data_IF_579609714376
#
_entry.id   IF_579609714376
#
_cell.length_a   1.000
_cell.length_b   1.000
_cell.length_c   1.000
_cell.angle_alpha   90.00
_cell.angle_beta   90.00
_cell.angle_gamma   90.00
#
_symmetry.space_group_name_H-M   'P 1'
#
loop_
_entity.id
_entity.type
_entity.pdbx_description
1 polymer ?
#
# COMPACT_ATOMS: atom_id res chain seq x y z
N UNK A 1 9.69 15.67 -45.62
CA UNK A 1 9.62 15.66 -44.26
C UNK A 1 10.24 14.64 -43.79
N UNK A 2 11.22 15.42 -43.00
CA UNK A 2 12.40 14.73 -42.72
C UNK A 2 11.84 13.63 -41.04
N UNK A 3 11.67 12.36 -41.26
CA UNK A 3 11.72 11.38 -40.51
C UNK A 3 12.30 11.48 -39.36
N UNK A 4 11.98 10.86 -37.92
CA UNK A 4 12.76 10.29 -36.99
C UNK A 4 14.25 9.92 -37.56
N UNK A 5 14.68 10.46 -36.98
CA UNK A 5 16.50 9.91 -37.10
C UNK A 5 16.90 9.15 -35.44
N UNK A 6 17.21 8.24 -36.08
CA UNK A 6 17.73 7.41 -34.66
C UNK A 6 19.08 7.65 -34.42
N UNK A 7 18.98 8.19 -32.46
CA UNK A 7 20.61 8.66 -32.07
C UNK A 7 21.44 7.24 -31.63
N UNK A 8 22.88 7.81 -31.65
CA UNK A 8 23.92 7.22 -31.46
C UNK A 8 23.53 6.56 -29.82
N UNK A 9 22.81 7.23 -28.91
CA UNK A 9 22.93 6.64 -27.74
C UNK A 9 21.06 5.55 -28.14
N UNK A 10 20.12 5.78 -28.30
CA UNK A 10 19.12 4.98 -28.71
C UNK A 10 19.77 3.71 -29.41
N UNK A 11 20.45 4.01 -30.59
CA UNK A 11 21.16 2.55 -30.91
C UNK A 11 21.49 1.68 -30.00
N UNK A 12 22.48 2.69 -29.20
CA UNK A 12 23.22 1.60 -27.99
C UNK A 12 22.57 1.17 -27.21
N UNK A 13 21.23 2.08 -26.96
CA UNK A 13 20.70 0.98 -25.84
C UNK A 13 19.62 0.07 -26.24
N UNK A 14 19.31 0.08 -28.05
CA UNK A 14 18.40 -1.04 -28.45
C UNK A 14 19.63 -2.19 -28.70
N UNK A 15 21.07 -2.16 -28.82
CA UNK A 15 21.52 -3.18 -29.28
C UNK A 15 21.88 -3.68 -27.61
N UNK A 16 22.14 -2.98 -26.86
CA UNK A 16 22.61 -3.57 -25.24
C UNK A 16 21.31 -4.78 -25.31
N UNK A 17 19.75 -4.44 -24.95
CA UNK A 17 18.97 -5.00 -24.82
C UNK A 17 18.40 -5.96 -25.61
N UNK A 18 18.73 -5.88 -27.09
CA UNK A 18 18.93 -7.21 -27.81
C UNK A 18 20.28 -8.05 -27.11
N UNK A 19 21.41 -7.82 -27.09
CA UNK A 19 22.14 -8.64 -26.69
C UNK A 19 22.17 -9.43 -25.18
N UNK A 20 21.39 -8.41 -24.42
CA UNK A 20 20.70 -9.09 -23.17
C UNK A 20 19.38 -9.59 -23.21
N UNK A 21 18.70 -9.96 -24.26
CA UNK A 21 17.54 -10.77 -24.68
C UNK A 21 16.11 -9.65 -23.42
N UNK A 22 16.84 -8.39 -23.71
CA UNK A 22 15.94 -7.52 -23.01
C UNK A 22 14.83 -7.19 -24.21
N UNK A 23 13.85 -6.01 -23.91
CA UNK A 23 13.15 -5.34 -24.26
C UNK A 23 13.13 -3.75 -24.04
N UNK A 24 13.29 -2.67 -25.31
CA UNK A 24 13.58 -1.14 -24.74
C UNK A 24 11.92 -0.55 -24.49
N UNK A 25 11.65 0.07 -23.42
CA UNK A 25 10.33 0.66 -24.05
C UNK A 25 10.31 2.11 -23.83
N UNK A 26 9.60 2.55 -24.79
CA UNK A 26 9.48 3.98 -24.90
C UNK A 26 8.00 4.13 -24.78
N UNK A 27 8.30 5.28 -23.59
CA UNK A 27 6.97 5.56 -23.11
C UNK A 27 6.92 6.94 -23.40
N UNK A 28 7.69 8.22 -23.64
CA UNK A 28 6.29 9.19 -24.14
C UNK A 28 7.47 9.92 -25.61
N UNK A 29 6.82 11.16 -26.15
CA UNK A 29 7.08 12.31 -26.96
C UNK A 29 7.60 13.55 -26.26
N UNK A 30 9.07 13.86 -26.78
CA UNK A 30 8.96 15.22 -25.79
C UNK A 30 9.00 15.87 -26.87
N UNK A 31 8.10 17.15 -27.17
CA UNK A 31 8.17 18.09 -27.95
C UNK A 31 8.55 19.74 -27.54
N UNK A 32 9.59 20.38 -28.78
CA UNK A 32 10.31 21.18 -28.37
C UNK A 32 10.02 22.52 -29.42
N UNK A 33 10.61 23.52 -29.02
CA UNK A 33 10.65 24.48 -30.09
C UNK A 33 11.91 25.34 -30.26
N UNK A 34 12.28 24.07 -30.29
CA UNK A 34 14.30 24.63 -30.51
C UNK A 34 15.03 25.43 -29.71
N UNK A 35 14.20 26.32 -28.99
CA UNK A 35 15.11 27.47 -27.85
C UNK A 35 15.53 28.37 -28.32
N UNK A 36 15.05 28.69 -29.68
CA UNK A 36 15.96 29.47 -30.42
C UNK A 36 16.82 29.17 -30.94
N UNK A 37 17.77 28.13 -31.30
CA UNK A 37 18.65 27.85 -31.53
C UNK A 37 18.60 27.21 -32.94
N UNK A 38 19.94 26.80 -34.00
CA UNK A 38 19.39 26.64 -35.53
C UNK A 38 19.57 24.93 -34.85
N UNK A 39 18.52 24.07 -35.42
CA UNK A 39 18.12 22.81 -35.58
C UNK A 39 19.16 22.44 -36.60
N UNK A 40 19.88 20.85 -35.77
CA UNK A 40 19.95 19.80 -36.48
C UNK A 40 19.98 20.09 -37.59
N UNK A 41 20.66 19.78 -38.97
CA UNK A 41 20.47 19.93 -40.61
C UNK A 41 20.72 18.52 -41.25
N UNK A 42 22.02 17.75 -40.46
CA UNK A 42 22.34 16.43 -41.26
C UNK A 42 21.99 15.35 -40.36
N UNK A 43 22.01 14.20 -41.18
CA UNK A 43 21.31 12.86 -40.32
C UNK A 43 22.54 12.66 -39.02
N UNK A 44 23.87 13.03 -39.34
CA UNK A 44 24.81 12.60 -38.22
C UNK A 44 24.56 13.63 -37.16
N UNK A 45 23.89 14.96 -37.29
CA UNK A 45 23.99 15.67 -36.07
C UNK A 45 22.32 15.54 -35.61
N UNK A 46 21.49 14.82 -35.79
CA UNK A 46 20.21 14.31 -35.69
C UNK A 46 20.54 13.03 -34.80
N UNK A 47 21.58 11.86 -35.24
CA UNK A 47 22.32 10.85 -34.74
C UNK A 47 23.05 11.36 -33.24
N UNK A 48 23.64 12.62 -33.14
CA UNK A 48 24.52 12.97 -32.13
C UNK A 48 23.52 13.36 -30.79
N UNK A 49 22.50 13.76 -31.03
CA UNK A 49 21.46 14.27 -30.29
C UNK A 49 21.59 13.61 -28.94
N UNK A 50 21.21 13.89 -27.89
CA UNK A 50 21.30 13.47 -26.56
C UNK A 50 19.37 14.09 -25.70
N UNK A 51 19.07 15.04 -26.16
CA UNK A 51 17.91 15.88 -25.96
C UNK A 51 17.43 17.02 -26.75
N UNK A 52 15.97 17.42 -26.21
CA UNK A 52 15.80 18.43 -27.26
C UNK A 52 16.62 20.01 -27.49
N UNK A 53 16.14 20.65 -28.06
CA UNK A 53 16.60 22.43 -28.11
C UNK A 53 16.25 22.79 -27.24
N UNK A 54 15.31 22.92 -27.27
CA UNK A 54 13.67 23.52 -25.89
C UNK A 54 12.84 22.75 -25.75
N UNK A 55 12.76 21.77 -24.93
CA UNK A 55 11.71 20.95 -24.72
C UNK A 55 10.50 21.87 -24.15
N UNK A 56 9.09 21.99 -24.35
CA UNK A 56 8.62 22.33 -23.69
C UNK A 56 7.08 21.44 -23.18
N UNK A 57 7.31 20.37 -23.72
CA UNK A 57 5.93 19.34 -23.17
C UNK A 57 6.08 17.74 -23.60
N UNK A 58 5.62 17.36 -23.28
CA UNK A 58 5.88 15.41 -23.45
C UNK A 58 4.46 15.06 -23.55
N UNK A 59 4.10 14.16 -24.70
CA UNK A 59 2.70 13.82 -25.13
C UNK A 59 2.91 11.73 -25.23
N UNK A 60 2.22 11.07 -24.28
CA UNK A 60 2.13 9.66 -24.55
C UNK A 60 2.13 9.59 -25.73
N UNK A 61 2.28 7.88 -26.15
CA UNK A 61 1.58 7.19 -27.17
C UNK A 61 -0.16 6.98 -27.36
N UNK A 62 -0.79 7.64 -28.38
CA UNK A 62 -2.15 7.36 -28.37
C UNK A 62 -2.75 6.65 -29.47
N UNK A 63 -1.07 5.77 -30.06
CA UNK A 63 -1.57 4.44 -30.82
C UNK A 63 -0.02 3.75 -30.90
N UNK A 64 0.33 2.34 -31.27
CA UNK A 64 1.04 1.82 -31.69
C UNK A 64 1.03 0.62 -32.28
N UNK A 65 2.01 0.25 -33.23
CA UNK A 65 2.48 -0.72 -34.26
C UNK A 65 3.91 -0.61 -34.30
N UNK A 66 4.16 -2.33 -34.57
CA UNK A 66 5.50 -2.37 -34.08
C UNK A 66 5.58 -3.73 -35.27
N UNK A 67 6.74 -3.61 -36.43
CA UNK A 67 6.58 -4.77 -37.79
C UNK A 67 8.36 -4.67 -37.95
N UNK A 68 7.91 -5.68 -38.72
CA UNK A 68 9.72 -6.31 -39.14
C UNK A 68 10.28 -4.89 -39.77
N UNK A 69 11.22 -4.73 -39.17
CA UNK A 69 12.41 -2.95 -39.59
C UNK A 69 11.77 -1.73 -39.53
N UNK A 70 10.64 -1.53 -38.18
CA UNK A 70 9.50 -0.27 -37.90
C UNK A 70 9.35 -0.28 -36.78
N UNK A 71 9.22 1.13 -36.09
CA UNK A 71 8.04 1.38 -34.83
C UNK A 71 7.17 2.16 -35.38
N UNK A 72 5.95 2.24 -35.10
CA UNK A 72 5.16 3.27 -35.25
C UNK A 72 4.17 3.87 -34.58
N UNK A 73 4.31 4.96 -33.92
CA UNK A 73 3.57 5.63 -32.74
C UNK A 73 2.75 6.95 -33.19
N UNK A 74 1.79 6.87 -33.14
CA UNK A 74 0.67 8.12 -32.44
C UNK A 74 0.51 8.85 -31.49
N UNK A 75 0.80 9.84 -31.50
CA UNK A 75 0.75 11.12 -30.79
C UNK A 75 -0.21 12.14 -30.60
N UNK A 76 -1.18 12.75 -29.74
CA UNK A 76 -1.70 13.83 -29.35
C UNK A 76 -1.92 15.07 -28.74
N UNK A 77 -1.50 16.00 -29.27
CA UNK A 77 -1.32 17.37 -28.42
C UNK A 77 -1.91 18.01 -28.70
N UNK A 78 -2.42 18.10 -27.40
CA UNK A 78 -4.13 19.43 -26.64
C UNK A 78 -2.84 20.77 -26.96
N UNK A 79 -3.60 21.85 -28.10
CA UNK A 79 -2.73 22.51 -28.11
C UNK A 79 -3.36 23.92 -26.44
N UNK A 80 -4.50 23.25 -25.96
CA UNK A 80 -4.21 24.46 -24.39
C UNK A 80 -3.40 23.83 -23.68
N UNK A 81 -2.59 22.70 -23.30
CA UNK A 81 -1.60 22.12 -22.44
C UNK A 81 -0.56 23.23 -22.96
N UNK A 82 0.09 24.38 -24.25
CA UNK A 82 1.27 24.75 -24.48
C UNK A 82 0.33 26.10 -25.80
N UNK A 83 0.03 26.76 -24.73
CA UNK A 83 -0.46 28.19 -25.56
C UNK A 83 0.51 28.82 -25.92
N UNK A 84 0.62 29.17 -27.18
CA UNK A 84 1.58 30.71 -28.34
C UNK A 84 2.49 29.70 -28.35
N UNK A 85 2.71 28.27 -28.31
CA UNK A 85 4.00 27.66 -28.35
C UNK A 85 4.55 27.46 -29.98
N UNK A 86 5.16 26.81 -30.74
CA UNK A 86 5.65 26.70 -31.98
C UNK A 86 6.30 25.25 -31.63
N UNK A 87 5.89 24.35 -32.02
CA UNK A 87 6.40 22.97 -32.69
C UNK A 87 7.48 22.87 -33.65
N UNK A 88 8.36 22.87 -33.44
CA UNK A 88 9.28 22.64 -34.40
C UNK A 88 10.54 21.08 -34.39
N UNK A 89 10.84 20.65 -33.06
CA UNK A 89 11.37 19.53 -32.76
C UNK A 89 10.80 18.22 -31.69
N UNK A 90 10.96 17.16 -32.02
CA UNK A 90 10.05 15.84 -31.67
C UNK A 90 11.26 14.59 -31.18
N UNK A 91 10.95 14.24 -29.64
CA UNK A 91 12.40 13.07 -29.42
C UNK A 91 11.36 12.22 -28.70
N UNK A 92 11.64 10.90 -29.10
CA UNK A 92 11.17 9.28 -28.86
C UNK A 92 12.60 9.37 -27.59
N UNK A 93 11.49 8.72 -26.21
CA UNK A 93 12.30 8.80 -24.92
C UNK A 93 12.01 7.44 -24.60
N UNK A 94 13.16 6.55 -23.45
CA UNK A 94 13.07 4.97 -23.33
C UNK A 94 12.55 5.33 -21.78
N UNK A 95 12.47 4.41 -21.18
CA UNK A 95 12.07 4.35 -19.70
C UNK A 95 12.82 4.55 -18.70
N UNK A 96 14.33 4.60 -20.01
CA UNK A 96 15.87 4.75 -19.28
C UNK A 96 16.21 6.04 -18.97
N UNK A 97 15.35 6.64 -19.83
CA UNK A 97 15.61 8.40 -20.11
C UNK A 97 16.67 9.14 -21.45
N UNK A 98 16.62 7.64 -21.76
CA UNK A 98 17.47 8.11 -23.05
C UNK A 98 16.75 8.62 -24.30
N UNK A 99 17.20 9.42 -25.22
CA UNK A 99 16.31 10.27 -26.13
C UNK A 99 16.81 8.83 -27.67
N UNK A 100 15.52 7.97 -27.60
CA UNK A 100 16.24 6.94 -28.68
C UNK A 100 15.55 7.55 -29.85
N UNK A 101 15.14 8.92 -30.82
CA UNK A 101 15.10 8.92 -31.78
C UNK A 101 15.01 10.81 -31.78
N UNK A 102 15.42 11.42 -33.01
CA UNK A 102 15.40 12.58 -32.42
C UNK A 102 14.87 12.98 -34.05
N UNK A 103 13.70 14.10 -34.37
CA UNK A 103 12.66 14.31 -35.37
C UNK A 103 12.64 15.85 -35.65
N UNK A 104 12.69 16.36 -36.94
CA UNK A 104 12.32 18.11 -37.23
C UNK A 104 11.04 18.04 -37.51
N UNK A 105 10.49 18.92 -36.69
CA UNK A 105 9.01 19.41 -37.42
C UNK A 105 8.61 20.55 -37.90
N UNK A 106 7.99 20.56 -39.36
CA UNK A 106 7.88 21.80 -39.41
C UNK A 106 7.21 22.92 -38.59
N UNK A 107 7.60 24.31 -38.74
CA UNK A 107 7.09 25.29 -37.80
C UNK A 107 5.87 25.69 -37.84
N UNK A 108 5.34 24.76 -36.59
CA UNK A 108 3.64 24.55 -36.40
C UNK A 108 3.12 25.51 -35.12
N UNK A 109 2.40 26.27 -35.35
CA UNK A 109 1.69 27.46 -33.73
C UNK A 109 0.68 26.50 -33.66
N UNK A 110 0.79 26.44 -32.37
CA UNK A 110 0.19 25.82 -31.42
C UNK A 110 -1.24 26.94 -30.43
N UNK A 111 -2.03 27.33 -31.08
CA UNK A 111 -3.06 28.81 -30.86
C UNK A 111 -3.38 28.37 -29.55
N UNK A 112 -3.44 29.65 -28.69
CA UNK A 112 -3.67 29.76 -27.40
C UNK A 112 -5.19 29.73 -27.67
N UNK A 113 -6.45 28.47 -26.74
CA UNK A 113 -7.32 27.84 -26.73
C UNK A 113 -8.16 28.86 -26.29
N UNK A 114 -9.55 29.19 -27.22
CA UNK A 114 -10.34 29.73 -25.73
C UNK A 114 -12.03 28.94 -26.12
N UNK A 115 -12.73 29.36 -25.18
CA UNK A 115 -14.07 27.88 -24.94
C UNK A 115 -14.29 27.76 -25.78
N UNK A 116 -14.54 28.43 -27.36
CA UNK A 116 -14.98 28.23 -28.47
C UNK A 116 -14.33 27.60 -29.27
N UNK A 117 -13.15 27.12 -29.22
CA UNK A 117 -12.23 26.84 -30.39
C UNK A 117 -11.33 25.83 -29.39
N UNK A 118 -11.67 24.04 -29.88
CA UNK A 118 -10.28 23.31 -29.60
C UNK A 118 -9.91 22.92 -30.51
N UNK A 119 -8.11 23.20 -30.60
CA UNK A 119 -7.31 22.52 -31.71
C UNK A 119 -6.17 21.27 -31.33
N UNK A 120 -6.38 20.25 -31.67
CA UNK A 120 -5.62 18.89 -31.82
C UNK A 120 -4.73 18.73 -32.83
N UNK A 121 -3.19 18.53 -32.78
CA UNK A 121 -2.35 18.32 -33.42
C UNK A 121 -2.02 16.74 -33.19
N UNK A 122 -2.32 16.07 -34.09
CA UNK A 122 -2.18 14.20 -34.27
C UNK A 122 -1.14 13.79 -35.30
N UNK A 123 0.06 13.35 -34.86
CA UNK A 123 1.26 13.31 -35.52
C UNK A 123 1.25 11.69 -35.46
N UNK A 124 1.69 11.12 -36.87
CA UNK A 124 2.46 9.50 -36.87
C UNK A 124 3.58 9.78 -36.96
N UNK A 125 4.47 9.03 -35.74
CA UNK A 125 5.56 9.06 -35.87
C UNK A 125 5.89 7.39 -36.67
N UNK A 126 7.04 7.86 -37.07
CA UNK A 126 7.52 6.10 -37.82
C UNK A 126 9.21 6.07 -37.80
N UNK A 127 10.20 5.04 -37.01
CA UNK A 127 11.44 5.32 -36.82
C UNK A 127 11.74 3.95 -37.54
N UNK A 128 12.49 3.70 -38.24
CA UNK A 128 13.09 2.51 -38.90
C UNK A 128 14.16 2.00 -38.08
N UNK A 129 13.95 0.26 -37.71
CA UNK A 129 14.98 -0.22 -36.77
C UNK A 129 15.57 -1.48 -37.62
N UNK A 130 16.69 -1.76 -36.98
CA UNK A 130 17.04 -3.55 -37.45
C UNK A 130 16.36 -4.63 -36.13
N UNK A 131 16.27 -4.22 -35.22
CA UNK A 131 15.60 -4.45 -33.91
C UNK A 131 14.42 -4.14 -33.39
N UNK A 132 13.21 -4.22 -34.41
CA UNK A 132 11.56 -3.86 -34.22
C UNK A 132 11.40 -4.57 -33.15
N UNK A 133 11.38 -5.55 -32.59
CA UNK A 133 10.84 -6.97 -31.80
C UNK A 133 11.69 -6.60 -30.57
N UNK A 134 13.04 -5.72 -30.18
CA UNK A 134 13.20 -5.84 -28.86
C UNK A 134 12.92 -4.39 -28.87
N UNK A 135 11.82 -3.67 -29.59
CA UNK A 135 11.77 -2.00 -29.07
C UNK A 135 9.65 -2.09 -28.59
N UNK A 136 9.28 -1.77 -27.36
CA UNK A 136 7.80 -1.45 -27.43
C UNK A 136 7.75 0.06 -27.52
N UNK A 137 6.32 0.32 -27.38
CA UNK A 137 5.69 1.50 -27.18
C UNK A 137 4.78 1.79 -25.84
N UNK A 138 4.98 2.32 -25.25
CA UNK A 138 3.82 2.21 -24.10
C UNK A 138 2.90 2.92 -24.44
N UNK A 139 1.19 2.65 -24.40
CA UNK A 139 0.25 3.40 -24.40
C UNK A 139 -0.52 3.92 -23.52
N UNK A 140 -1.31 5.03 -23.27
CA UNK A 140 -1.87 5.68 -22.46
C UNK A 140 -3.46 4.87 -22.86
N UNK A 141 -3.79 4.09 -21.59
CA UNK A 141 -5.06 3.82 -22.15
C UNK A 141 -6.36 4.60 -21.93
N UNK A 142 -5.80 6.04 -21.83
CA UNK A 142 -6.93 7.24 -21.47
C UNK A 142 -6.63 8.11 -22.68
N UNK A 143 -6.00 7.93 -24.03
CA UNK A 143 -5.76 8.96 -24.82
C UNK A 143 -5.97 7.81 -26.20
N UNK A 144 -5.77 6.64 -25.82
CA UNK A 144 -5.69 5.58 -26.80
C UNK A 144 -7.18 6.16 -28.03
N UNK A 145 -7.14 6.30 -29.19
CA UNK A 145 -8.17 6.57 -30.44
C UNK A 145 -8.00 5.07 -30.65
N UNK A 146 -9.06 4.63 -29.80
CA UNK A 146 -9.35 3.04 -30.12
C UNK A 146 -10.76 3.49 -31.85
N UNK A 147 -10.08 2.58 -32.78
CA UNK A 147 -11.66 2.62 -33.87
C UNK A 147 -12.54 2.47 -33.11
N UNK A 148 -14.13 2.42 -33.90
CA UNK A 148 -15.09 2.41 -32.99
C UNK A 148 -15.23 0.11 -33.27
N UNK A 149 -14.69 -0.43 -34.45
CA UNK A 149 -14.22 -1.61 -34.00
C UNK A 149 -13.53 -1.76 -33.21
N UNK A 150 -12.36 -1.64 -32.92
CA UNK A 150 -11.31 -1.83 -31.96
C UNK A 150 -12.11 -1.36 -30.47
N UNK A 151 -12.91 -0.74 -30.26
CA UNK A 151 -13.92 -0.14 -28.77
C UNK A 151 -14.95 -1.39 -29.04
N UNK A 152 -15.60 -1.94 -29.63
CA UNK A 152 -16.42 -2.50 -30.01
C UNK A 152 -15.85 -3.95 -29.80
N UNK A 153 -14.90 -4.18 -29.79
CA UNK A 153 -14.23 -5.51 -29.23
C UNK A 153 -13.64 -5.79 -27.76
N UNK A 154 -13.15 -4.35 -27.53
CA UNK A 154 -12.46 -4.34 -25.97
C UNK A 154 -13.65 -3.97 -24.93
N UNK A 155 -14.87 -3.18 -25.22
CA UNK A 155 -15.80 -2.94 -24.21
C UNK A 155 -16.97 -3.60 -24.56
N UNK A 156 -17.91 -3.74 -23.81
CA UNK A 156 -19.24 -4.28 -23.63
C UNK A 156 -19.97 -3.27 -23.58
N UNK A 157 -20.59 -2.52 -24.91
CA UNK A 157 -21.36 -1.19 -24.50
C UNK A 157 -22.62 -1.30 -24.12
N UNK A 158 -22.64 -0.54 -23.10
CA UNK A 158 -23.58 -0.98 -22.10
C UNK A 158 -24.93 -0.50 -22.64
N UNK A 159 -25.39 1.00 -23.59
CA UNK A 159 -26.10 1.09 -24.12
C UNK A 159 -26.63 0.35 -25.37
N UNK A 160 -25.91 -0.36 -25.88
CA UNK A 160 -26.47 -1.52 -26.81
C UNK A 160 -26.33 -2.93 -26.37
N UNK A 161 -27.34 -3.02 -25.82
CA UNK A 161 -27.59 -4.55 -25.71
C UNK A 161 -26.96 -5.50 -24.61
N UNK A 162 -27.22 -5.93 -23.50
CA UNK A 162 -27.47 -7.05 -22.85
C UNK A 162 -28.63 -7.94 -23.09
N UNK A 163 -29.43 -6.77 -23.33
CA UNK A 163 -30.91 -7.74 -23.49
C UNK A 163 -31.32 -8.54 -25.13
N UNK A 164 -30.76 -7.90 -26.80
CA UNK A 164 -30.81 -8.46 -27.97
C UNK A 164 -29.87 -10.09 -27.39
N UNK A 165 -28.66 -9.71 -26.79
CA UNK A 165 -28.11 -11.45 -26.92
C UNK A 165 -29.35 -12.38 -26.07
N UNK A 166 -30.18 -12.06 -25.02
CA UNK A 166 -30.33 -13.28 -24.11
C UNK A 166 -32.13 -13.28 -24.91
N UNK A 167 -32.30 -12.22 -26.35
CA UNK A 167 -33.13 -12.25 -26.87
C UNK A 167 -33.06 -13.22 -28.04
N UNK A 168 -31.79 -13.24 -29.10
CA UNK A 168 -31.25 -13.99 -29.87
C UNK A 168 -30.98 -15.41 -29.60
N UNK A 169 -31.26 -15.65 -28.66
CA UNK A 169 -30.72 -17.27 -27.78
C UNK A 169 -29.67 -17.65 -28.10
N UNK A 170 -29.36 -18.93 -27.64
CA UNK A 170 -28.02 -19.18 -26.94
C UNK A 170 -26.61 -19.24 -28.23
N UNK A 171 -26.89 -19.42 -29.39
CA UNK A 171 -26.09 -18.99 -30.19
C UNK A 171 -25.18 -17.28 -30.13
N UNK A 172 -26.24 -16.71 -29.65
CA UNK A 172 -25.25 -15.04 -29.80
C UNK A 172 -25.04 -14.80 -28.87
N UNK A 173 -25.30 -15.58 -27.23
CA UNK A 173 -24.96 -15.66 -26.50
C UNK A 173 -23.44 -16.44 -26.25
N UNK A 174 -23.06 -17.59 -27.04
CA UNK A 174 -22.22 -18.06 -27.26
C UNK A 174 -20.80 -17.64 -28.05
N UNK A 175 -21.30 -16.88 -28.89
CA UNK A 175 -20.82 -15.86 -30.18
C UNK A 175 -20.17 -14.81 -29.03
N UNK A 176 -20.51 -13.84 -28.02
CA UNK A 176 -20.56 -12.97 -27.35
C UNK A 176 -19.13 -13.46 -26.43
N UNK A 177 -19.66 -14.90 -25.64
CA UNK A 177 -18.74 -15.25 -24.94
C UNK A 177 -17.24 -15.59 -25.20
N UNK A 178 -17.17 -16.05 -26.32
CA UNK A 178 -16.40 -16.67 -27.34
C UNK A 178 -15.27 -15.02 -28.13
N UNK A 179 -16.03 -14.03 -27.97
CA UNK A 179 -15.00 -13.15 -28.30
C UNK A 179 -14.98 -12.01 -26.90
N UNK A 180 -14.85 -12.45 -25.87
CA UNK A 180 -14.53 -11.67 -24.60
C UNK A 180 -13.18 -12.91 -23.90
N UNK A 181 -13.51 -14.08 -24.76
CA UNK A 181 -12.64 -15.23 -23.79
C UNK A 181 -13.25 -15.83 -22.57
N UNK A 182 -14.45 -15.46 -22.85
CA UNK A 182 -14.92 -16.21 -21.52
C UNK A 182 -15.27 -17.59 -21.78
N UNK A 183 -14.87 -18.61 -21.51
CA UNK A 183 -15.69 -20.16 -21.75
C UNK A 183 -16.63 -20.43 -21.06
N UNK A 184 -17.54 -21.10 -21.87
CA UNK A 184 -19.07 -21.79 -20.83
C UNK A 184 -18.14 -22.59 -20.14
N UNK A 185 -18.79 -23.27 -19.01
CA UNK A 185 -18.80 -23.49 -17.82
C UNK A 185 -18.22 -25.55 -18.57
N UNK A 186 -19.27 -26.06 -19.51
CA UNK A 186 -18.86 -27.03 -20.00
C UNK A 186 -17.56 -27.22 -21.04
N UNK A 187 -17.02 -25.63 -21.23
CA UNK A 187 -15.77 -25.71 -22.31
C UNK A 187 -14.79 -25.24 -21.16
N UNK A 188 -14.81 -24.60 -19.86
CA UNK A 188 -13.79 -24.01 -19.32
C UNK A 188 -13.80 -25.85 -18.68
N UNK A 189 -14.48 -26.74 -18.22
CA UNK A 189 -14.46 -27.65 -17.62
C UNK A 189 -13.50 -29.29 -18.33
N UNK A 190 -13.49 -28.23 -19.78
CA UNK A 190 -12.77 -29.75 -21.27
C UNK A 190 -11.38 -28.67 -21.39
N UNK A 191 -11.37 -27.63 -21.20
CA UNK A 191 -9.85 -27.27 -21.31
C UNK A 191 -9.20 -26.75 -20.54
N UNK A 192 -9.51 -26.08 -19.20
CA UNK A 192 -9.13 -26.51 -18.08
C UNK A 192 -9.21 -27.41 -17.09
N UNK A 193 -8.06 -28.11 -16.17
CA UNK A 193 -8.39 -29.20 -15.72
C UNK A 193 -9.44 -29.01 -14.51
N UNK A 194 -10.25 -29.61 -14.44
CA UNK A 194 -10.95 -29.40 -13.39
C UNK A 194 -10.42 -28.81 -11.66
N UNK A 195 -10.65 -28.20 -10.70
CA UNK A 195 -10.12 -27.70 -10.08
C UNK A 195 -10.01 -28.88 -8.99
N UNK A 196 -8.91 -29.00 -8.89
CA UNK A 196 -7.81 -30.24 -8.20
C UNK A 196 -6.88 -31.08 -8.88
N UNK A 197 -6.94 -31.12 -10.39
CA UNK A 197 -6.16 -31.84 -11.07
C UNK A 197 -4.92 -30.71 -11.47
N UNK A 198 -3.40 -30.49 -11.14
CA UNK A 198 -2.33 -29.15 -11.23
C UNK A 198 -1.37 -30.32 -12.21
N UNK A 199 -1.19 -31.35 -12.52
CA UNK A 199 -0.18 -32.01 -13.45
C UNK A 199 0.28 -32.17 -14.85
N UNK A 200 1.10 -31.95 -14.98
CA UNK A 200 0.95 -31.67 -16.65
C UNK A 200 0.67 -33.34 -17.59
N UNK A 201 0.15 -33.33 -18.80
CA UNK A 201 -0.23 -34.62 -19.37
C UNK A 201 1.28 -35.60 -20.14
N UNK A 202 1.04 -36.68 -19.35
CA UNK A 202 2.73 -37.11 -19.90
C UNK A 202 3.32 -38.02 -18.38
N UNK A 203 3.31 -37.11 -17.42
CA UNK A 203 3.68 -36.75 -16.02
C UNK A 203 3.41 -37.56 -15.27
N UNK A 204 2.01 -38.14 -15.42
CA UNK A 204 1.67 -39.10 -13.94
C UNK A 204 0.66 -39.87 -14.52
N UNK A 205 0.72 -40.82 -13.98
CA UNK A 205 -0.09 -42.65 -13.98
C UNK A 205 -1.72 -42.30 -14.25
N UNK A 206 -2.26 -42.79 -15.35
CA UNK A 206 -3.97 -42.90 -15.15
C UNK A 206 -4.78 -43.24 -14.25
N UNK A 207 -5.10 -42.87 -14.22
CA UNK A 207 -6.46 -43.73 -12.90
C UNK A 207 -6.25 -45.23 -12.78
N UNK A 208 -6.19 -45.94 -13.33
CA UNK A 208 -5.99 -47.38 -13.54
C UNK A 208 -4.84 -48.03 -13.69
N UNK A 209 -3.20 -46.90 -13.97
CA UNK A 209 -2.29 -47.81 -14.01
C UNK A 209 -1.96 -47.13 -12.53
N UNK A 210 -2.55 -45.90 -11.60
CA UNK A 210 -2.20 -45.62 -10.22
C UNK A 210 -2.84 -46.75 -9.30
N UNK A 211 -4.03 -47.71 -9.51
CA UNK A 211 -4.75 -48.45 -8.51
C UNK A 211 -3.76 -49.69 -8.61
N UNK A 212 -3.48 -49.81 -10.06
CA UNK A 212 -2.20 -51.15 -10.14
C UNK A 212 -0.87 -50.58 -9.41
N UNK A 213 -0.59 -49.45 -9.76
CA UNK A 213 0.58 -49.17 -9.05
C UNK A 213 0.97 -49.02 -7.48
N UNK A 214 -0.19 -48.69 -7.33
CA UNK A 214 0.19 -48.19 -5.92
C UNK A 214 -0.95 -48.93 -4.94
N UNK A 215 -1.08 -49.09 -3.78
CA UNK A 215 -1.66 -49.56 -2.98
C UNK A 215 -3.24 -49.43 -2.60
N UNK A 216 -4.31 -50.13 -2.65
CA UNK A 216 -5.79 -49.69 -2.91
C UNK A 216 -6.34 -48.74 -1.09
N UNK A 217 -6.98 -47.24 -1.67
CA UNK A 217 -7.11 -46.47 -0.62
C UNK A 217 -8.41 -47.46 0.42
N UNK A 218 -7.23 -48.32 1.69
CA UNK A 218 -8.49 -48.76 2.63
C UNK A 218 -7.54 -49.36 3.49
N UNK A 219 -6.61 -49.82 2.48
CA UNK A 219 -5.82 -51.27 3.76
C UNK A 219 -4.37 -50.32 4.28
N UNK A 220 -4.66 -49.16 5.58
CA UNK A 220 -4.38 -48.17 6.03
C UNK A 220 -3.81 -48.64 7.34
N UNK A 221 -2.97 -49.09 8.14
CA UNK A 221 -2.53 -49.57 9.16
C UNK A 221 -3.35 -49.06 9.87
N UNK A 222 -4.20 -49.52 10.91
CA UNK A 222 -5.04 -48.48 12.25
C UNK A 222 -3.46 -48.03 12.47
N UNK A 223 -3.97 -46.98 13.25
CA UNK A 223 -3.15 -45.55 14.28
C UNK A 223 -2.50 -46.99 15.06
N UNK A 224 -2.87 -47.84 15.85
CA UNK A 224 -2.38 -48.75 16.75
C UNK A 224 -1.36 -49.77 15.85
N UNK A 225 -1.77 -49.90 14.98
CA UNK A 225 -0.62 -50.74 13.75
C UNK A 225 0.69 -50.32 13.42
N UNK A 226 0.07 -48.79 12.89
CA UNK A 226 1.34 -47.57 12.54
C UNK A 226 1.83 -47.50 13.49
N UNK A 227 1.65 -47.25 14.70
CA UNK A 227 2.85 -46.83 16.40
C UNK A 227 3.28 -48.18 16.53
N UNK A 228 2.52 -49.52 16.55
CA UNK A 228 3.46 -50.89 16.50
C UNK A 228 4.39 -50.77 15.46
N UNK A 229 4.68 -50.56 14.37
CA UNK A 229 5.29 -50.98 13.11
C UNK A 229 6.26 -50.03 12.96
N UNK A 230 6.24 -48.99 13.07
CA UNK A 230 7.03 -47.57 12.34
C UNK A 230 7.49 -46.58 13.73
N UNK A 231 7.37 -46.80 14.60
CA UNK A 231 7.33 -45.62 15.30
C UNK A 231 9.03 -46.53 16.29
N UNK A 232 10.22 -45.81 15.37
CA UNK A 232 11.66 -45.96 16.58
C UNK A 232 11.61 -45.17 17.22
N UNK A 233 11.37 -45.37 18.85
CA UNK A 233 11.74 -45.04 19.90
C UNK A 233 13.55 -44.13 19.89
N UNK A 234 13.88 -42.89 19.50
CA UNK A 234 14.74 -42.50 19.88
C UNK A 234 14.96 -40.82 19.72
N UNK A 235 14.52 -40.20 19.16
CA UNK A 235 14.70 -38.79 19.89
C UNK A 235 13.71 -37.32 19.77
N UNK A 236 12.35 -38.00 20.64
CA UNK A 236 11.78 -37.33 20.24
C UNK A 236 10.27 -37.54 21.32
N UNK A 237 9.95 -36.07 21.78
CA UNK A 237 9.25 -36.19 23.35
C UNK A 237 7.81 -36.35 22.80
N UNK A 238 6.85 -36.90 23.68
CA UNK A 238 5.82 -37.41 23.01
C UNK A 238 5.02 -36.09 23.24
N UNK A 239 3.93 -35.95 22.58
CA UNK A 239 3.48 -34.60 23.13
C UNK A 239 2.61 -34.41 25.04
N UNK A 240 2.73 -35.29 25.62
CA UNK A 240 2.60 -35.24 27.02
C UNK A 240 3.87 -35.07 27.83
N UNK A 241 4.72 -36.06 27.14
CA UNK A 241 6.58 -35.77 27.69
C UNK A 241 6.73 -34.19 27.19
N UNK A 242 6.51 -33.21 26.31
CA UNK A 242 6.49 -32.19 25.93
C UNK A 242 5.92 -30.77 26.45
N UNK A 243 4.82 -31.54 26.91
CA UNK A 243 3.54 -30.37 28.09
C UNK A 243 4.32 -30.49 28.95
N UNK A 244 4.90 -31.57 30.04
CA UNK A 244 5.24 -31.98 31.14
C UNK A 244 7.19 -30.74 31.68
N UNK A 245 7.56 -30.83 29.99
CA UNK A 245 9.01 -30.49 30.00
C UNK A 245 8.67 -28.43 29.78
N UNK A 246 8.14 -28.48 29.00
CA UNK A 246 8.01 -27.07 28.47
C UNK A 246 6.23 -26.59 29.10
N UNK A 247 6.87 -25.35 28.72
CA UNK A 247 5.21 -24.08 29.12
C UNK A 247 4.51 -23.86 27.79
N UNK A 248 2.85 -23.87 28.41
CA UNK A 248 2.25 -23.50 27.09
C UNK A 248 2.78 -22.53 25.91
N UNK A 249 2.12 -22.22 24.84
CA UNK A 249 2.98 -21.71 23.94
C UNK A 249 2.94 -20.23 24.07
N UNK A 250 4.31 -19.46 23.97
CA UNK A 250 4.47 -17.89 24.11
C UNK A 250 5.75 -18.02 24.99
N UNK A 251 6.49 -18.92 25.55
CA UNK A 251 7.90 -18.64 26.23
C UNK A 251 8.84 -19.96 26.46
N UNK A 252 9.99 -19.59 25.21
CA UNK A 252 10.83 -21.27 25.27
C UNK A 252 11.83 -21.43 26.50
N UNK A 253 11.64 -21.18 27.55
CA UNK A 253 12.28 -20.91 28.75
C UNK A 253 11.93 -22.42 29.54
N UNK A 254 13.42 -23.01 29.68
CA UNK A 254 12.51 -24.41 30.96
C UNK A 254 11.94 -23.66 32.13
N UNK A 255 10.96 -24.42 32.08
CA UNK A 255 9.86 -24.69 32.81
C UNK A 255 11.29 -24.42 35.02
N UNK A 256 10.91 -23.24 35.50
CA UNK A 256 11.82 -23.33 36.70
C UNK A 256 12.40 -22.11 36.61
N UNK A 257 12.71 -21.65 35.36
CA UNK A 257 13.91 -20.70 35.23
C UNK A 257 13.43 -18.89 35.39
N UNK A 258 12.14 -19.07 35.26
CA UNK A 258 11.31 -17.44 35.21
C UNK A 258 10.07 -17.84 35.62
N UNK A 259 9.69 -16.74 36.22
CA UNK A 259 8.42 -16.73 36.86
C UNK A 259 6.87 -16.58 35.96
N UNK A 260 6.07 -17.70 36.45
CA UNK A 260 5.03 -17.29 35.67
C UNK A 260 4.39 -16.52 35.81
N UNK A 261 3.44 -16.11 34.83
CA UNK A 261 2.40 -14.35 35.26
C UNK A 261 1.85 -14.34 36.56
N UNK A 262 1.11 -15.52 37.13
CA UNK A 262 0.37 -15.85 38.49
C UNK A 262 1.75 -15.20 39.45
N UNK A 263 2.91 -16.02 39.40
CA UNK A 263 4.26 -16.13 40.03
C UNK A 263 5.13 -14.31 39.94
N UNK A 264 4.61 -13.92 38.92
CA UNK A 264 5.26 -12.29 38.68
C UNK A 264 4.35 -11.44 39.11
N UNK A 265 2.53 -11.82 39.10
CA UNK A 265 1.79 -11.16 39.76
C UNK A 265 2.00 -10.66 41.35
N UNK A 266 2.38 -12.05 41.90
CA UNK A 266 2.58 -12.17 43.24
C UNK A 266 4.12 -11.56 43.74
N UNK A 267 4.60 -11.55 42.77
CA UNK A 267 6.41 -10.98 42.87
C UNK A 267 6.81 -9.59 42.94
N UNK A 268 6.16 -9.25 42.56
CA UNK A 268 6.61 -7.70 41.99
C UNK A 268 4.82 -6.55 42.21
N UNK A 269 5.02 -5.67 42.70
CA UNK A 269 3.90 -5.20 43.74
C UNK A 269 2.63 -4.32 42.50
N UNK A 270 1.67 -4.48 42.77
CA UNK A 270 0.95 -3.93 41.75
C UNK A 270 0.74 -2.34 42.02
N UNK A 271 0.75 -2.12 40.57
CA UNK A 271 1.21 -0.20 39.60
C UNK A 271 -0.03 0.52 40.75
N UNK A 272 0.76 1.65 41.40
CA UNK A 272 -0.10 2.06 42.14
C UNK A 272 -0.10 3.28 41.33
N UNK A 273 -2.08 3.86 41.67
CA UNK A 273 -2.89 4.86 40.89
C UNK A 273 -2.79 6.16 41.31
N UNK A 274 -2.91 7.08 40.39
CA UNK A 274 -2.85 8.34 40.88
C UNK A 274 -3.68 9.24 39.82
N UNK A 275 -4.11 10.35 40.65
CA UNK A 275 -4.76 11.84 39.86
C UNK A 275 -3.70 13.07 39.97
N UNK A 276 -2.82 13.00 38.75
CA UNK A 276 -1.72 14.70 39.06
C UNK A 276 -2.36 15.77 38.84
N UNK A 277 -3.60 15.93 39.49
CA UNK A 277 -4.28 17.12 39.37
C UNK A 277 -3.95 18.28 40.70
N UNK A 278 -4.65 19.41 40.36
CA UNK A 278 -3.68 20.21 41.50
C UNK A 278 -4.77 20.17 42.72
N UNK A 279 -5.92 19.46 42.62
CA UNK A 279 -5.88 18.86 43.99
C UNK A 279 -6.08 17.46 43.59
N UNK A 280 -5.44 16.53 43.63
CA UNK A 280 -5.05 14.93 43.28
C UNK A 280 -4.86 14.23 44.45
N UNK A 281 -4.67 13.00 44.07
CA UNK A 281 -4.47 12.24 45.40
C UNK A 281 -3.49 10.69 44.33
N UNK A 282 -2.51 9.85 44.81
CA UNK A 282 -2.09 8.65 44.75
C UNK A 282 -2.38 7.65 45.81
N UNK A 283 -2.72 6.63 45.28
CA UNK A 283 -2.95 5.08 45.78
C UNK A 283 -2.41 3.99 45.61
N UNK A 284 -1.65 3.62 46.54
CA UNK A 284 -0.64 2.28 46.75
C UNK A 284 -2.00 1.40 47.05
N UNK A 285 -1.66 0.25 45.86
CA UNK A 285 -2.28 -0.99 45.21
C UNK A 285 -1.94 -1.66 46.34
N UNK A 286 -0.53 -1.43 46.85
CA UNK A 286 -0.15 -3.02 47.69
C UNK A 286 -0.55 -2.78 49.16
N UNK A 287 -0.96 -1.63 49.65
CA UNK A 287 -1.19 -1.62 51.58
C UNK A 287 -2.62 -0.72 51.22
N UNK A 288 -3.05 -0.08 50.11
CA UNK A 288 -4.21 0.02 50.42
C UNK A 288 -4.05 2.20 50.64
N UNK A 289 -3.06 2.46 51.30
CA UNK A 289 -2.56 4.25 51.47
C UNK A 289 -3.03 4.94 50.35
N UNK A 290 -3.66 5.61 51.07
CA UNK A 290 -3.83 6.78 50.03
C UNK A 290 -3.26 8.49 50.53
N UNK A 291 -2.39 9.12 50.04
CA UNK A 291 -2.01 10.31 50.02
C UNK A 291 -2.87 11.10 49.14
N UNK A 292 -3.45 12.36 49.74
CA UNK A 292 -4.23 13.45 48.60
C UNK A 292 -4.01 14.38 49.04
N UNK A 293 -3.61 15.31 48.20
CA UNK A 293 -3.37 16.73 48.21
C UNK A 293 -4.50 17.89 47.81
N UNK A 294 -4.09 19.31 47.83
CA UNK A 294 -4.86 20.27 47.19
C UNK A 294 -4.51 21.70 47.76
N UNK A 295 -5.59 22.69 47.37
CA UNK A 295 -5.27 24.28 48.05
C UNK A 295 -7.05 24.52 48.22
N UNK A 296 -6.68 25.08 49.23
CA UNK A 296 -8.50 25.68 49.47
C UNK A 296 -8.43 27.18 49.83
N UNK A 297 -9.17 27.98 49.10
CA UNK A 297 -9.02 29.25 49.03
C UNK A 297 -9.84 30.35 49.89
N UNK A 298 -10.72 29.39 50.41
CA UNK A 298 -11.93 29.41 51.74
C UNK A 298 -11.31 28.27 53.04
N UNK A 299 -11.19 28.46 54.13
CA UNK A 299 -11.00 27.26 55.06
C UNK A 299 -12.34 27.34 55.55
N UNK A 300 -13.40 28.93 55.77
CA UNK A 300 -14.70 28.69 56.25
C UNK A 300 -15.32 27.27 55.14
N UNK A 301 -15.29 28.01 54.08
CA UNK A 301 -16.12 26.57 53.57
C UNK A 301 -16.01 25.06 53.49
N UNK A 302 -15.68 24.29 54.43
CA UNK A 302 -14.98 23.23 54.31
C UNK A 302 -14.05 22.70 52.78
N UNK A 303 -13.49 21.33 53.25
CA UNK A 303 -12.56 20.85 52.65
C UNK A 303 -13.42 19.44 52.14
N UNK A 304 -13.72 19.06 50.86
CA UNK A 304 -14.13 18.03 49.96
C UNK A 304 -12.87 17.28 49.51
N UNK A 305 -12.45 16.08 49.75
CA UNK A 305 -11.70 15.02 49.30
C UNK A 305 -11.69 14.77 47.69
N UNK A 306 -10.84 14.92 47.09
CA UNK A 306 -10.98 14.49 45.69
C UNK A 306 -11.42 12.96 45.49
N UNK A 307 -11.02 12.14 46.24
CA UNK A 307 -11.92 10.65 46.37
C UNK A 307 -12.25 10.38 47.70
N UNK A 308 -13.28 9.85 48.05
CA UNK A 308 -13.83 9.18 49.36
C UNK A 308 -12.29 8.22 49.92
N UNK A 309 -12.05 8.51 51.06
CA UNK A 309 -10.86 7.46 52.01
C UNK A 309 -11.79 6.27 52.25
N UNK A 310 -11.14 5.06 51.68
CA UNK A 310 -12.49 3.74 51.92
C UNK A 310 -12.95 3.35 53.14
N UNK A 311 -11.99 3.92 54.05
CA UNK A 311 -12.44 3.46 55.44
C UNK A 311 -11.99 4.69 56.86
N UNK A 312 -11.01 5.15 56.62
CA UNK A 312 -10.65 6.02 57.41
C UNK A 312 -9.52 7.59 56.64
N UNK A 313 -9.90 8.96 56.76
CA UNK A 313 -8.39 9.73 57.21
C UNK A 313 -7.87 9.81 57.97
N UNK A 314 -6.52 9.20 57.96
CA UNK A 314 -5.75 9.14 59.58
C UNK A 314 -5.03 10.21 59.32
N UNK A 315 -4.93 11.33 58.71
CA UNK A 315 -4.24 12.48 59.30
C UNK A 315 -4.47 13.43 58.42
N UNK A 316 -4.71 14.24 58.51
CA UNK A 316 -4.35 16.00 57.59
C UNK A 316 -3.52 17.09 57.99
N UNK A 317 -2.81 17.29 57.23
CA UNK A 317 -1.58 18.57 57.75
C UNK A 317 -2.14 20.15 57.11
N UNK A 318 -1.86 20.80 57.57
CA UNK A 318 -2.28 22.02 56.85
C UNK A 318 -1.46 22.94 56.73
N UNK A 319 -1.33 23.53 55.55
CA UNK A 319 -0.34 24.91 55.49
C UNK A 319 -0.62 26.20 54.71
N UNK A 320 -0.61 27.39 55.75
CA UNK A 320 -1.18 28.77 55.40
C UNK A 320 -0.49 29.21 54.01
N UNK A 321 -1.68 29.50 53.30
CA UNK A 321 -0.83 29.91 52.13
C UNK A 321 -1.17 31.41 52.04
N UNK A 322 0.06 32.36 51.29
CA UNK A 322 -0.12 33.87 51.40
C UNK A 322 0.76 34.55 52.79
N UNK A 323 0.84 36.00 52.81
CA UNK A 323 1.87 36.63 53.10
C UNK A 323 1.41 37.50 54.60
N UNK A 324 0.25 37.49 55.05
CA UNK A 324 -0.44 37.75 56.23
C UNK A 324 0.13 36.95 57.86
N UNK A 325 0.65 37.80 58.23
CA UNK A 325 1.59 36.67 59.53
C UNK A 325 0.73 36.44 60.49
N UNK A 326 -0.65 36.98 60.68
CA UNK A 326 -1.43 36.84 61.72
C UNK A 326 -2.51 36.25 61.24
N UNK A 327 -3.02 34.61 60.97
CA UNK A 327 -4.29 34.21 60.86
C UNK A 327 -4.59 32.81 61.65
N UNK A 328 -4.65 32.61 62.18
CA UNK A 328 -4.71 30.73 62.78
C UNK A 328 -6.05 29.99 62.04
N UNK A 329 -5.49 28.69 61.10
CA UNK A 329 -6.16 27.21 60.50
C UNK A 329 -6.17 26.54 61.60
N UNK A 330 -6.97 26.26 62.40
CA UNK A 330 -7.15 24.75 63.58
C UNK A 330 -7.93 23.60 62.75
N UNK A 331 -8.04 22.32 62.64
CA UNK A 331 -8.76 21.17 61.84
C UNK A 331 -10.26 21.41 63.32
N UNK A 332 -11.28 21.46 62.77
CA UNK A 332 -12.71 21.05 63.87
C UNK A 332 -12.82 19.62 63.47
N UNK A 333 -13.00 19.15 61.96
CA UNK A 333 -13.58 17.91 61.93
C UNK A 333 -12.92 17.10 61.17
N UNK A 334 -12.45 15.63 60.76
CA UNK A 334 -12.27 15.10 59.67
C UNK A 334 -12.62 14.20 59.53
N UNK A 335 -13.39 13.44 58.27
CA UNK A 335 -14.01 12.69 57.81
C UNK A 335 -13.44 11.81 56.82
N UNK A 336 -14.04 10.72 56.25
CA UNK A 336 -13.57 10.08 55.14
C UNK A 336 -13.57 10.64 53.65
N UNK A 337 -14.42 12.20 53.89
CA UNK A 337 -15.19 12.80 52.50
C UNK A 337 -14.22 14.01 52.57
N UNK A 338 -13.73 14.44 53.77
CA UNK A 338 -13.36 15.77 53.49
C UNK A 338 -13.24 16.46 55.30
N UNK A 339 -12.36 18.24 55.47
CA UNK A 339 -12.76 18.04 56.76
C UNK A 339 -12.85 19.43 56.82
N UNK A 340 -13.28 19.65 58.32
CA UNK A 340 -13.97 21.59 58.53
C UNK A 340 -12.59 21.72 59.39
N UNK A 341 -12.66 23.20 59.33
CA UNK A 341 -11.59 24.17 60.16
C UNK A 341 -12.72 25.13 61.19
N UNK A 342 -11.62 25.12 61.96
CA UNK A 342 -12.11 26.53 62.43
C UNK A 342 -10.71 27.36 62.20
N UNK A 343 -11.40 28.49 61.51
CA UNK A 343 -10.49 29.90 60.20
C UNK A 343 -10.67 31.05 61.50
N UNK A 344 -9.74 31.78 61.75
CA UNK A 344 -9.63 33.71 61.48
C UNK A 344 -9.77 33.77 60.25
N UNK A 345 -10.97 34.72 59.68
CA UNK A 345 -10.77 35.46 58.16
C UNK A 345 -11.30 34.25 57.44
N UNK A 346 -11.22 33.32 57.73
CA UNK A 346 -11.43 32.52 56.41
C UNK A 346 -10.33 32.18 55.03
N UNK A 347 -8.85 31.81 55.77
CA UNK A 347 -8.08 32.03 55.31
C UNK A 347 -7.54 31.08 54.14
N UNK A 348 -6.94 30.98 53.58
CA UNK A 348 -6.04 29.83 52.23
C UNK A 348 -4.67 28.92 53.01
N UNK A 349 -5.31 27.75 52.44
CA UNK A 349 -4.18 27.22 52.57
C UNK A 349 -3.85 25.79 51.76
N UNK A 350 -2.56 25.44 51.92
CA UNK A 350 -2.33 23.65 51.11
C UNK A 350 -2.54 22.84 52.02
N UNK A 351 -3.14 21.66 51.37
CA UNK A 351 -3.46 21.00 52.42
C UNK A 351 -3.28 19.23 51.80
N UNK A 352 -3.01 18.67 52.52
CA UNK A 352 -2.29 17.30 52.70
C UNK A 352 -2.84 16.29 53.60
N UNK A 353 -3.89 14.64 53.22
CA UNK A 353 -4.23 13.89 53.70
C UNK A 353 -3.46 12.64 53.42
N UNK A 354 -3.67 12.33 54.36
CA UNK A 354 -3.20 10.58 54.50
C UNK A 354 -4.39 9.39 54.85
N UNK A 355 -4.63 8.41 54.29
CA UNK A 355 -6.01 6.98 54.97
C UNK A 355 -5.54 6.02 54.05
N UNK A 356 -6.89 5.36 53.69
CA UNK A 356 -6.85 4.39 53.54
C UNK A 356 -8.59 3.58 53.12
#
# INVERSE_FOLDING_TARGET
>A
MHGLTLTTAGAAEIEAAYQSGQVVTITHVLTGDGGGKKLPETPDEMAAMTGLYGPFGQEPFSAGESGEGFIRGGIVIDCKKYPGKTLRELGMVSASGTLIAYGRYPDTYLPAQTDSVIKEVILTLVLGLTHAQNVTLELDPSRVIITQEAGDKRYLRISENLAEIAEKGTEAQAGARKNLDIYSKDESDNRFQPKGNYAPAGEVYTKEESDRRFQPKGEYYSKTESDNRFQRKGEYYTKTESDNRFQPKGNYTPAGTCYDKNTSDTRYQARNTASNAASGWHKDMSTGTIIQWGYLSNAGSGLIFPIAFPSVCASITITNAYTRADYSISLKSLSRTGATFNSENNGNMYWTAIGY
#
